data_IF_392561896500
#
_entry.id   IF_392561896500
#
_cell.length_a   1.000
_cell.length_b   1.000
_cell.length_c   1.000
_cell.angle_alpha   90.00
_cell.angle_beta   90.00
_cell.angle_gamma   90.00
#
_symmetry.space_group_name_H-M   'P 1'
#
loop_
_entity.id
_entity.type
_entity.pdbx_description
1 polymer ?
#
# COMPACT_ATOMS: atom_id res chain seq x y z
N UNK A 1 -9.69 13.79 2.31
CA UNK A 1 -10.65 12.29 1.10
C UNK A 1 -12.30 13.19 0.51
N UNK A 2 -12.38 12.47 -0.54
CA UNK A 2 -14.05 12.63 -0.55
C UNK A 2 -14.63 12.01 0.06
N UNK A 3 -16.11 12.44 0.74
CA UNK A 3 -16.83 11.79 1.76
C UNK A 3 -17.70 11.13 0.67
N UNK A 4 -17.59 9.92 1.02
CA UNK A 4 -18.45 8.53 0.47
C UNK A 4 -18.97 7.74 1.39
N UNK A 5 -20.52 7.57 2.01
CA UNK A 5 -20.92 6.57 2.61
C UNK A 5 -20.25 5.30 2.39
N UNK A 6 -20.17 4.59 1.45
CA UNK A 6 -19.50 3.33 0.86
C UNK A 6 -18.04 3.91 -0.44
N UNK A 7 -16.87 3.60 -0.25
CA UNK A 7 -15.87 3.72 -0.66
C UNK A 7 -15.98 2.58 -2.21
N UNK A 8 -16.89 2.93 -2.81
CA UNK A 8 -17.04 1.96 -4.40
C UNK A 8 -17.19 3.04 -5.02
N UNK A 9 -16.42 3.02 -6.37
CA UNK A 9 -16.66 3.52 -7.45
C UNK A 9 -17.29 3.25 -8.62
N UNK A 10 -16.95 1.48 -8.83
CA UNK A 10 -17.07 0.66 -9.82
C UNK A 10 -16.36 0.58 -10.94
N UNK A 11 -15.10 1.89 -10.71
CA UNK A 11 -14.14 1.47 -12.19
C UNK A 11 -14.08 2.36 -12.77
N UNK A 12 -15.02 3.62 -12.82
CA UNK A 12 -15.34 4.84 -13.22
C UNK A 12 -14.30 5.85 -14.03
N UNK A 13 -13.33 5.51 -12.73
CA UNK A 13 -11.93 6.37 -12.54
C UNK A 13 -11.22 6.02 -13.51
N UNK A 14 -10.90 4.61 -14.17
CA UNK A 14 -9.85 4.00 -14.80
C UNK A 14 -9.76 4.41 -16.42
N UNK A 15 -10.40 5.45 -16.66
CA UNK A 15 -10.54 6.24 -18.09
C UNK A 15 -10.24 7.04 -18.47
N UNK A 16 -9.07 7.93 -17.35
CA UNK A 16 -9.13 9.25 -17.37
C UNK A 16 -7.52 9.16 -17.07
N UNK A 17 -6.82 9.83 -17.61
CA UNK A 17 -5.03 9.45 -16.97
C UNK A 17 -4.72 9.95 -15.23
N UNK A 18 -5.38 10.86 -14.93
CA UNK A 18 -4.88 11.53 -13.84
C UNK A 18 -6.06 10.77 -12.81
N UNK A 19 -7.24 10.39 -13.04
CA UNK A 19 -8.54 10.21 -12.03
C UNK A 19 -8.30 9.35 -11.20
N UNK A 20 -7.38 8.47 -11.18
CA UNK A 20 -6.93 7.70 -9.56
C UNK A 20 -6.86 8.19 -8.59
N UNK A 21 -6.47 9.92 -8.88
CA UNK A 21 -6.39 10.51 -7.05
C UNK A 21 -7.56 10.89 -6.87
N UNK A 22 -8.87 10.85 -7.37
CA UNK A 22 -10.00 11.23 -7.23
C UNK A 22 -10.64 10.10 -6.41
N UNK A 23 -9.95 8.66 -6.36
CA UNK A 23 -10.42 7.62 -5.78
C UNK A 23 -9.92 7.45 -4.34
N UNK A 24 -11.00 7.24 -3.56
CA UNK A 24 -10.92 7.28 -2.08
C UNK A 24 -9.66 5.99 -1.89
N UNK A 25 -9.01 6.45 -1.20
CA UNK A 25 -7.50 5.56 -0.61
C UNK A 25 -8.06 4.39 0.29
N UNK A 26 -9.27 4.23 0.70
CA UNK A 26 -9.43 3.22 1.08
C UNK A 26 -10.16 1.55 0.10
N UNK A 27 -10.57 2.34 -1.17
CA UNK A 27 -10.67 1.49 -2.16
C UNK A 27 -9.47 1.29 -3.30
N UNK A 28 -9.00 1.99 -3.27
CA UNK A 28 -7.25 1.70 -3.66
C UNK A 28 -6.84 0.71 -3.17
N UNK A 29 -6.54 0.18 -1.92
CA UNK A 29 -5.98 -0.35 -1.42
C UNK A 29 -6.85 -1.20 -1.32
N UNK A 30 -7.80 -2.14 -1.11
CA UNK A 30 -8.73 -2.89 -1.40
C UNK A 30 -8.59 -3.59 -2.99
N UNK A 31 -8.70 -2.33 -4.14
CA UNK A 31 -8.34 -3.04 -5.04
C UNK A 31 -7.07 -3.98 -5.31
N UNK A 32 -5.74 -3.04 -4.77
CA UNK A 32 -4.57 -4.07 -4.30
C UNK A 32 -4.69 -5.15 -4.15
N UNK A 33 -5.50 -5.40 -2.73
CA UNK A 33 -5.22 -6.70 -2.30
C UNK A 33 -5.90 -7.84 -3.02
N UNK A 34 -6.75 -7.28 -3.56
CA UNK A 34 -7.66 -7.81 -5.06
C UNK A 34 -6.61 -8.57 -5.91
N UNK A 35 -5.63 -8.31 -6.29
CA UNK A 35 -5.03 -8.66 -7.49
C UNK A 35 -3.93 -10.04 -6.88
N UNK A 36 -4.21 -10.94 -5.60
CA UNK A 36 -3.58 -11.92 -5.75
C UNK A 36 -4.82 -13.49 -5.80
N UNK A 37 -4.22 -13.94 -6.84
CA UNK A 37 -4.85 -15.03 -7.45
C UNK A 37 -6.52 -15.42 -6.81
N UNK A 38 -6.85 -16.78 -6.16
CA UNK A 38 -7.74 -17.09 -5.87
C UNK A 38 -8.89 -15.58 -5.05
N UNK A 39 -8.61 -14.69 -4.40
CA UNK A 39 -9.10 -12.94 -4.41
C UNK A 39 -9.25 -12.35 -5.75
N UNK A 40 -8.77 -12.78 -6.75
CA UNK A 40 -9.25 -11.76 -8.25
C UNK A 40 -10.75 -12.09 -8.25
N UNK A 41 -10.96 -10.33 -8.60
CA UNK A 41 -12.56 -10.20 -8.97
C UNK A 41 -13.60 -9.92 -7.30
N UNK A 42 -13.09 -10.48 -6.19
CA UNK A 42 -13.92 -10.71 -4.94
C UNK A 42 -13.51 -9.05 -4.29
N UNK A 43 -14.53 -8.25 -5.22
CA UNK A 43 -14.19 -6.82 -4.69
C UNK A 43 -14.99 -7.05 -2.89
N UNK A 44 -16.59 -7.59 -3.03
CA UNK A 44 -17.04 -7.54 -1.54
C UNK A 44 -16.41 -8.43 -0.42
N UNK A 45 -15.57 -9.23 -0.63
CA UNK A 45 -14.66 -10.23 0.08
C UNK A 45 -14.17 -9.30 1.12
N UNK A 46 -13.36 -8.62 -0.25
CA UNK A 46 -11.96 -7.66 0.36
C UNK A 46 -12.46 -6.27 1.29
N UNK A 47 -13.67 -6.12 0.63
CA UNK A 47 -14.15 -4.76 1.90
C UNK A 47 -14.99 -5.37 3.64
N UNK A 48 -14.80 -6.22 3.25
CA UNK A 48 -15.64 -7.18 4.60
C UNK A 48 -13.88 -7.39 5.45
N UNK A 49 -12.70 -7.65 4.73
CA UNK A 49 -11.89 -7.71 5.57
C UNK A 49 -11.22 -6.72 5.76
N UNK A 50 -11.14 -5.52 4.96
CA UNK A 50 -11.24 -4.62 5.05
C UNK A 50 -12.17 -4.07 6.48
N UNK A 51 -13.30 -3.97 6.53
CA UNK A 51 -13.99 -3.01 7.61
C UNK A 51 -13.69 -3.70 8.81
N UNK A 52 -13.84 -5.11 8.87
CA UNK A 52 -13.06 -5.94 10.13
C UNK A 52 -11.92 -5.35 10.17
N UNK A 53 -10.60 -5.63 9.51
CA UNK A 53 -9.23 -4.85 9.97
C UNK A 53 -9.31 -3.71 11.17
N UNK A 54 -10.84 -2.55 10.19
CA UNK A 54 -10.52 -1.08 10.38
C UNK A 54 -11.02 -1.31 11.96
N UNK A 55 -12.39 -2.21 12.37
CA UNK A 55 -12.81 -2.68 13.57
C UNK A 55 -11.39 -3.13 14.55
N UNK A 56 -10.66 -3.91 13.89
CA UNK A 56 -9.92 -4.21 14.75
C UNK A 56 -8.47 -3.36 15.28
N UNK A 57 -8.24 -2.37 14.87
CA UNK A 57 -7.57 -1.05 14.60
C UNK A 57 -8.00 -0.20 15.55
N UNK A 58 -9.46 -0.20 15.22
CA UNK A 58 -9.95 0.68 16.67
C UNK A 58 -9.90 0.19 17.95
N UNK A 59 -10.32 -0.76 17.95
CA UNK A 59 -10.03 -1.50 19.51
C UNK A 59 -8.57 -1.54 19.78
N UNK A 60 -7.82 -1.73 18.96
CA UNK A 60 -6.75 -1.85 19.78
C UNK A 60 -5.73 -0.34 20.17
N UNK A 61 -6.39 0.52 19.23
CA UNK A 61 -5.77 2.14 18.95
C UNK A 61 -6.59 3.21 19.55
N UNK A 62 -7.60 2.79 19.91
CA UNK A 62 -8.83 3.80 20.03
C UNK A 62 -8.36 4.68 19.16
N UNK A 63 -7.62 4.64 17.86
CA UNK A 63 -7.65 5.52 17.32
C UNK A 63 -8.77 5.99 15.96
N UNK A 64 -8.89 6.74 15.25
CA UNK A 64 -9.60 6.69 13.86
C UNK A 64 -9.00 5.63 12.99
N UNK A 65 -9.60 4.80 12.82
CA UNK A 65 -8.53 3.72 11.48
C UNK A 65 -8.49 4.59 10.20
N UNK A 66 -8.98 5.15 9.70
CA UNK A 66 -8.84 5.78 8.83
C UNK A 66 -7.60 6.39 8.79
N UNK A 67 -7.36 7.47 9.53
CA UNK A 67 -6.37 8.35 9.93
C UNK A 67 -5.14 7.34 10.68
N UNK A 68 -4.62 6.19 11.28
CA UNK A 68 -3.41 5.31 11.04
C UNK A 68 -3.40 4.60 9.74
N UNK A 69 -4.45 4.25 8.23
CA UNK A 69 -4.18 3.60 7.43
C UNK A 69 -3.48 5.31 6.58
N UNK A 70 -3.81 6.76 7.13
CA UNK A 70 -3.64 8.18 6.07
C UNK A 70 -1.48 7.88 6.33
N UNK A 71 -1.37 7.52 7.59
CA UNK A 71 -0.01 8.07 8.11
C UNK A 71 0.71 6.65 7.62
N UNK A 72 0.16 5.40 7.81
CA UNK A 72 0.72 4.06 6.91
C UNK A 72 1.15 4.25 5.80
N UNK A 73 0.40 4.88 4.95
CA UNK A 73 1.03 5.29 3.30
C UNK A 73 1.85 6.09 3.25
N UNK A 74 1.71 7.19 4.29
CA UNK A 74 2.76 8.51 4.49
C UNK A 74 4.14 7.75 4.81
N UNK A 75 4.11 7.18 5.71
CA UNK A 75 5.61 6.27 5.88
C UNK A 75 6.07 5.22 5.45
N UNK A 76 5.30 4.59 4.30
CA UNK A 76 5.43 3.83 3.58
C UNK A 76 6.01 3.81 2.16
N UNK A 77 5.85 5.57 1.92
CA UNK A 77 5.79 5.72 0.39
C UNK A 77 7.60 6.01 0.51
N UNK A 78 8.29 5.37 -0.84
CA UNK A 78 9.63 5.57 -0.87
C UNK A 78 9.63 7.16 -1.71
N UNK A 79 10.26 7.83 -1.27
CA UNK A 79 10.78 9.15 -1.96
C UNK A 79 11.63 9.13 -3.21
N UNK A 80 12.69 7.91 -3.31
CA UNK A 80 13.71 7.87 -4.28
C UNK A 80 13.48 6.43 -4.20
N UNK A 81 13.82 6.16 -5.65
CA UNK A 81 13.74 5.02 -6.55
C UNK A 81 14.96 4.33 -7.93
N UNK A 82 15.35 3.34 -7.52
CA UNK A 82 16.38 3.62 -8.90
C UNK A 82 15.96 3.21 -10.54
N UNK A 83 16.63 3.55 -11.46
CA UNK A 83 16.02 3.32 -13.11
C UNK A 83 17.29 2.73 -13.48
N UNK A 84 17.37 1.70 -14.11
CA UNK A 84 18.08 1.09 -15.11
C UNK A 84 18.46 1.60 -16.12
N UNK A 85 19.02 2.89 -16.90
CA UNK A 85 19.05 3.39 -18.10
C UNK A 85 20.21 2.63 -18.86
N UNK A 86 19.75 2.14 -19.93
CA UNK A 86 20.88 1.49 -21.09
C UNK A 86 21.30 2.18 -22.16
N UNK A 87 22.39 2.49 -22.23
CA UNK A 87 23.15 3.90 -22.97
C UNK A 87 24.37 3.11 -23.25
N UNK A 88 24.48 3.02 -25.05
CA UNK A 88 25.08 2.22 -25.81
C UNK A 88 25.47 0.86 -25.63
N UNK A 89 24.49 0.01 -24.83
CA UNK A 89 24.77 -1.47 -24.61
C UNK A 89 25.56 -1.64 -23.63
N UNK A 90 25.74 -0.32 -22.67
CA UNK A 90 25.67 -0.53 -20.91
C UNK A 90 24.83 -0.29 -20.16
N UNK A 91 24.97 -0.74 -18.73
CA UNK A 91 23.74 -0.80 -18.31
C UNK A 91 24.38 0.39 -16.88
N UNK A 92 23.27 0.76 -16.67
CA UNK A 92 23.24 2.55 -15.67
C UNK A 92 22.51 2.37 -14.99
N UNK A 93 22.69 2.00 -13.24
CA UNK A 93 21.62 2.08 -12.46
C UNK A 93 21.68 3.81 -11.75
N UNK A 94 20.64 4.27 -12.13
CA UNK A 94 20.30 6.00 -11.65
C UNK A 94 19.39 6.35 -11.10
N UNK A 95 19.43 6.86 -9.62
CA UNK A 95 18.77 7.05 -8.74
C UNK A 95 17.60 8.29 -9.23
N UNK A 96 16.59 7.81 -9.47
CA UNK A 96 15.22 9.07 -9.49
C UNK A 96 14.24 9.30 -8.69
N UNK A 97 13.70 10.28 -8.48
CA UNK A 97 12.75 11.14 -7.82
C UNK A 97 11.59 10.54 -8.23
N UNK A 98 10.42 10.04 -6.59
CA UNK A 98 9.52 9.42 -6.74
C UNK A 98 8.44 10.37 -7.29
N UNK A 99 7.39 10.49 -8.59
CA UNK A 99 6.18 11.35 -8.77
C UNK A 99 4.67 10.62 -7.56
N UNK A 100 4.22 11.74 -7.20
CA UNK A 100 3.14 11.54 -6.19
C UNK A 100 2.45 10.44 -5.75
N UNK A 101 1.73 10.39 -7.24
CA UNK A 101 0.45 9.57 -7.84
C UNK A 101 1.24 8.09 -7.63
N UNK A 102 2.76 7.99 -7.99
CA UNK A 102 3.58 6.72 -7.76
C UNK A 102 3.85 6.40 -6.30
N UNK A 103 4.04 6.97 -5.83
CA UNK A 103 4.86 7.12 -4.23
C UNK A 103 3.06 6.62 -3.56
N UNK A 104 1.85 6.79 -3.74
CA UNK A 104 0.84 6.43 -2.81
C UNK A 104 0.59 5.00 -3.28
N UNK A 105 0.99 5.05 -4.77
CA UNK A 105 0.47 3.38 -5.42
C UNK A 105 1.45 2.44 -4.97
N UNK A 106 3.03 2.63 -4.84
CA UNK A 106 4.02 1.95 -4.63
C UNK A 106 3.39 1.21 -2.83
N UNK A 107 3.17 2.43 -2.00
CA UNK A 107 3.02 1.94 -0.84
C UNK A 107 1.87 1.34 -0.48
N UNK A 108 0.86 1.32 -1.09
CA UNK A 108 -0.72 0.78 -1.58
C UNK A 108 -0.02 -0.88 -1.17
N UNK A 109 0.70 -0.99 -2.58
CA UNK A 109 1.29 -2.59 -2.97
C UNK A 109 2.14 -2.74 -2.13
N UNK A 110 3.07 -2.58 -1.60
CA UNK A 110 3.91 -3.22 -0.38
C UNK A 110 3.18 -3.56 0.78
N UNK A 111 2.12 -2.53 1.28
CA UNK A 111 1.25 -3.26 2.29
C UNK A 111 0.68 -4.50 1.97
N UNK A 112 -0.22 -4.47 0.48
CA UNK A 112 -0.98 -5.77 0.13
C UNK A 112 0.62 -6.91 0.17
N UNK A 113 1.23 -6.53 -0.59
CA UNK A 113 2.36 -7.74 -0.46
C UNK A 113 2.32 -8.36 0.89
N UNK A 114 3.26 -7.35 1.46
CA UNK A 114 3.77 -7.62 2.94
C UNK A 114 2.27 -8.60 3.76
N UNK A 115 0.79 -8.01 3.83
CA UNK A 115 0.03 -8.87 4.11
C UNK A 115 0.10 -10.05 3.68
N UNK A 116 0.08 -10.63 2.15
CA UNK A 116 -0.15 -11.75 1.33
C UNK A 116 1.31 -12.32 1.79
N UNK A 117 2.35 -11.97 2.02
CA UNK A 117 3.48 -12.51 2.69
C UNK A 117 3.26 -13.46 3.88
N UNK A 118 2.60 -12.74 4.96
CA UNK A 118 2.27 -12.61 5.95
C UNK A 118 1.18 -13.66 6.06
N UNK A 119 0.35 -13.11 5.29
CA UNK A 119 -0.81 -14.73 5.51
C UNK A 119 -0.32 -16.21 4.93
N UNK A 120 0.95 -16.29 3.68
CA UNK A 120 1.16 -17.55 3.57
C UNK A 120 1.37 -18.30 4.71
N UNK A 121 0.78 -19.72 4.94
CA UNK A 121 1.08 -20.84 5.30
C UNK A 121 0.87 -20.43 7.34
N UNK A 122 0.29 -19.23 7.59
CA UNK A 122 -0.13 -18.80 8.87
C UNK A 122 -1.62 -18.86 9.22
N UNK A 123 -1.52 -19.58 10.27
CA UNK A 123 -2.88 -19.50 10.74
C UNK A 123 -3.83 -18.62 11.15
N UNK A 124 -3.14 -17.52 11.19
CA UNK A 124 -4.23 -15.99 11.60
C UNK A 124 -4.88 -15.76 10.07
N UNK A 125 -5.86 -15.07 10.72
CA UNK A 125 -7.14 -14.22 9.94
C UNK A 125 -6.68 -13.31 9.01
N UNK A 126 -6.69 -13.09 8.02
CA UNK A 126 -5.72 -11.69 7.10
C UNK A 126 -6.01 -10.78 7.57
N UNK A 127 -7.18 -10.63 7.96
CA UNK A 127 -8.29 -9.40 9.06
C UNK A 127 -7.33 -8.50 10.09
N UNK A 128 -6.59 -10.01 10.89
CA UNK A 128 -5.55 -9.77 11.48
C UNK A 128 -4.06 -9.26 11.50
N UNK A 129 -3.76 -9.62 10.84
CA UNK A 129 -2.52 -9.28 9.69
C UNK A 129 -2.92 -8.18 9.42
N UNK A 130 -3.71 -7.64 8.47
CA UNK A 130 -3.84 -6.48 7.91
C UNK A 130 -4.07 -5.05 9.04
N UNK A 131 -4.47 -5.22 9.93
CA UNK A 131 -4.60 -4.42 11.24
C UNK A 131 -3.17 -4.53 12.17
N UNK A 132 -2.54 -5.27 12.58
CA UNK A 132 -1.05 -5.68 12.87
C UNK A 132 -0.35 -4.81 11.75
N UNK A 133 -0.10 -4.99 10.15
CA UNK A 133 0.38 -4.46 9.56
C UNK A 133 0.20 -2.94 9.15
N UNK A 134 -0.88 -2.32 9.27
CA UNK A 134 -1.36 -0.63 9.55
C UNK A 134 -1.00 -0.04 10.33
N UNK A 135 -0.76 -0.57 12.03
CA UNK A 135 -0.21 -0.14 12.86
C UNK A 135 1.12 -0.39 13.23
N UNK A 136 1.99 -1.05 12.54
CA UNK A 136 3.19 -1.28 13.11
C UNK A 136 3.63 -0.01 11.63
N UNK A 137 3.04 0.36 10.30
CA UNK A 137 3.54 1.12 9.87
C UNK A 137 3.21 2.63 9.84
N UNK A 138 2.00 2.72 10.52
CA UNK A 138 1.77 3.91 11.04
C UNK A 138 2.84 4.29 12.02
N UNK A 139 3.63 3.59 13.05
CA UNK A 139 4.67 3.87 13.88
C UNK A 139 6.03 3.89 13.25
N UNK A 140 6.05 3.81 11.90
CA UNK A 140 7.68 3.60 11.48
C UNK A 140 8.33 2.80 11.75
N UNK A 141 7.62 1.53 12.01
CA UNK A 141 8.74 0.35 12.02
C UNK A 141 9.11 -0.25 11.73
N UNK A 142 10.48 -0.26 11.35
CA UNK A 142 11.16 -0.88 10.27
C UNK A 142 11.01 -2.68 10.00
N UNK A 143 10.53 -3.11 11.20
CA UNK A 143 9.76 -4.59 10.92
C UNK A 143 8.77 -4.71 10.45
N UNK A 144 8.04 -3.50 9.88
CA UNK A 144 6.84 -3.36 8.99
C UNK A 144 7.02 -3.96 7.39
N UNK A 145 6.72 -4.82 6.86
CA UNK A 145 7.13 -5.18 5.67
C UNK A 145 7.12 -4.15 4.55
N UNK A 146 6.47 -3.19 4.92
CA UNK A 146 6.24 -2.17 3.67
C UNK A 146 7.55 -1.23 3.90
N UNK A 147 7.59 -0.95 5.15
CA UNK A 147 8.32 0.30 5.73
C UNK A 147 10.06 -0.27 5.49
N UNK A 148 9.51 -1.58 5.78
CA UNK A 148 11.03 -2.10 5.10
C UNK A 148 11.54 -2.27 3.27
N UNK A 149 10.45 -2.34 3.02
CA UNK A 149 10.55 -2.58 1.30
C UNK A 149 10.98 -0.86 1.12
N UNK A 150 10.23 -0.22 1.63
CA UNK A 150 10.75 1.23 1.43
C UNK A 150 11.75 1.50 1.24
N UNK A 151 12.74 1.59 3.07
CA UNK A 151 14.17 1.66 3.63
C UNK A 151 14.82 0.92 2.55
N UNK A 152 14.78 -0.23 1.79
CA UNK A 152 15.69 -0.86 0.83
C UNK A 152 15.84 -0.12 -0.31
N UNK A 153 14.74 0.26 -0.73
CA UNK A 153 14.72 1.10 -2.20
C UNK A 153 15.26 2.30 -2.15
N UNK A 154 15.01 2.96 -0.79
CA UNK A 154 15.74 4.58 -0.94
C UNK A 154 17.51 4.50 -0.32
N UNK A 155 17.56 2.87 0.09
CA UNK A 155 19.35 2.73 0.66
C UNK A 155 20.03 2.48 -0.90
N UNK A 156 19.64 2.04 -1.73
CA UNK A 156 19.84 1.55 -2.81
C UNK A 156 19.51 2.46 -3.64
N UNK A 157 19.04 3.66 -3.92
CA UNK A 157 18.39 4.89 -4.23
C UNK A 157 20.18 5.55 -3.64
N UNK A 158 20.35 6.21 -2.51
CA UNK A 158 21.44 6.83 -2.50
C UNK A 158 22.65 6.25 -2.46
N UNK A 159 22.83 4.60 -2.71
CA UNK A 159 23.87 4.07 -2.68
C UNK A 159 24.07 4.19 -4.55
N UNK A 160 23.46 4.66 -5.15
CA UNK A 160 23.49 4.48 -7.16
C UNK A 160 23.51 6.03 -7.49
N UNK A 161 23.52 7.23 -6.16
CA UNK A 161 23.32 8.25 -6.92
C UNK A 161 24.71 8.95 -7.35
#
# INVERSE_FOLDING_TARGET
>A
MKKMIMPMTFGRSALKRFNKADVNLVERLANKMMHFGRMTGKKMNIFNTVKVAFEIIHIKTGMNPVEVLVRAVENSAPNEDTTRIVYGGTVYHVSVDVAPIRRVDLALRFIADGVKEATFSNPKPIEEHLAEHLIRAQNNDSDAPSVKKKNELERIAQASR
#
